data_IF_742270476118
#
_entry.id   IF_742270476118
#
_cell.length_a   1.000
_cell.length_b   1.000
_cell.length_c   1.000
_cell.angle_alpha   90.00
_cell.angle_beta   90.00
_cell.angle_gamma   90.00
#
_symmetry.space_group_name_H-M   'P 1'
#
loop_
_entity.id
_entity.type
_entity.pdbx_description
1 polymer ?
#
# COMPACT_ATOMS: atom_id res chain seq x y z
N UNK A 1 -24.44 27.81 44.94
CA UNK A 1 -24.16 28.22 43.10
C UNK A 1 -22.69 27.30 43.30
N UNK A 2 -22.60 26.32 42.62
CA UNK A 2 -20.76 25.72 42.78
C UNK A 2 -19.71 26.20 41.12
N UNK A 3 -18.99 26.85 42.50
CA UNK A 3 -17.54 26.68 42.12
C UNK A 3 -17.25 27.37 40.36
N UNK A 4 -16.74 28.43 39.94
CA UNK A 4 -15.89 28.80 39.34
C UNK A 4 -14.73 28.16 38.91
N UNK A 5 -14.66 27.80 37.45
CA UNK A 5 -13.17 27.55 36.85
C UNK A 5 -12.17 27.75 37.27
N UNK A 6 -11.59 27.42 37.55
CA UNK A 6 -9.84 27.71 38.25
C UNK A 6 -9.03 27.93 37.38
N UNK A 7 -9.61 28.27 36.14
CA UNK A 7 -8.62 28.38 34.95
C UNK A 7 -8.55 29.58 34.66
N UNK A 8 -7.12 30.27 34.78
CA UNK A 8 -6.37 31.65 34.03
C UNK A 8 -7.17 32.15 33.33
N UNK A 9 -7.90 33.70 33.18
CA UNK A 9 -8.66 33.95 32.17
C UNK A 9 -7.38 34.19 30.94
N UNK A 10 -6.22 34.33 31.16
CA UNK A 10 -5.19 34.86 30.31
C UNK A 10 -3.51 34.37 30.67
N UNK A 11 -3.16 33.87 29.91
CA UNK A 11 -1.11 33.52 30.13
C UNK A 11 -0.23 34.56 29.34
N UNK A 12 0.67 34.66 30.13
CA UNK A 12 1.93 35.28 29.83
C UNK A 12 2.47 34.76 28.53
N UNK A 13 2.87 35.91 27.19
CA UNK A 13 3.58 34.72 26.52
C UNK A 13 4.96 34.44 27.19
N UNK A 14 5.74 34.70 28.17
CA UNK A 14 6.78 34.00 28.95
C UNK A 14 6.30 32.71 29.70
N UNK A 15 5.09 32.91 29.83
CA UNK A 15 4.48 31.32 30.77
C UNK A 15 3.79 30.22 29.04
N UNK A 16 3.76 31.17 28.31
CA UNK A 16 3.11 30.19 26.67
C UNK A 16 4.21 29.85 26.67
N UNK A 17 5.23 30.62 26.20
CA UNK A 17 6.90 30.08 25.92
C UNK A 17 7.34 28.84 26.65
N UNK A 18 7.39 29.14 27.74
CA UNK A 18 7.61 27.96 28.95
C UNK A 18 6.92 26.43 28.79
N UNK A 19 5.38 26.69 28.68
CA UNK A 19 4.61 25.60 28.78
C UNK A 19 5.11 24.87 26.95
N UNK A 20 5.49 25.61 26.04
CA UNK A 20 5.28 24.85 25.05
C UNK A 20 6.60 24.32 24.51
N UNK A 21 7.97 24.84 25.27
CA UNK A 21 9.01 24.08 25.20
C UNK A 21 9.30 22.91 26.25
N UNK A 22 8.84 23.24 27.38
CA UNK A 22 8.17 22.02 27.90
C UNK A 22 7.27 21.00 28.27
N UNK A 23 5.96 21.21 27.37
CA UNK A 23 5.00 20.47 26.56
C UNK A 23 5.60 18.69 26.26
N UNK A 24 5.68 17.65 26.88
CA UNK A 24 5.92 16.44 26.45
C UNK A 24 4.96 16.18 25.22
N UNK A 25 5.77 15.99 24.41
CA UNK A 25 5.21 15.61 23.01
C UNK A 25 4.22 14.46 23.03
N UNK A 26 3.24 14.63 22.47
CA UNK A 26 1.94 13.68 22.61
C UNK A 26 2.48 12.11 22.40
N UNK A 27 2.53 11.45 23.26
CA UNK A 27 3.29 10.10 23.26
C UNK A 27 2.30 9.11 21.98
N UNK A 28 1.40 9.80 21.85
CA UNK A 28 -0.13 9.10 20.99
C UNK A 28 0.04 9.25 19.42
N UNK A 29 0.59 10.45 19.58
CA UNK A 29 1.01 10.86 17.88
C UNK A 29 1.67 10.16 17.21
N UNK A 30 3.08 9.34 18.16
CA UNK A 30 3.51 8.83 17.13
C UNK A 30 3.28 7.43 17.29
N UNK A 31 2.59 6.97 17.91
CA UNK A 31 1.65 5.10 18.19
C UNK A 31 0.88 5.53 16.94
N UNK A 32 0.16 6.53 16.45
CA UNK A 32 -0.72 6.06 15.04
C UNK A 32 -0.25 6.13 14.22
N UNK A 33 0.96 6.83 13.98
CA UNK A 33 1.93 7.10 12.86
C UNK A 33 2.48 5.57 12.39
N UNK A 34 2.93 4.86 13.37
CA UNK A 34 3.65 3.60 13.42
C UNK A 34 2.73 2.56 12.73
N UNK A 35 1.21 2.73 13.54
CA UNK A 35 0.19 1.82 13.76
C UNK A 35 -0.36 1.76 12.12
N UNK A 36 -0.34 3.08 11.62
CA UNK A 36 -0.80 3.79 9.91
C UNK A 36 0.19 2.97 9.23
N UNK A 37 1.60 3.40 9.17
CA UNK A 37 2.78 2.40 8.50
C UNK A 37 2.85 0.92 8.16
N UNK A 38 2.15 0.30 9.77
CA UNK A 38 1.95 -1.05 9.55
C UNK A 38 1.00 -1.52 9.13
N UNK A 39 -0.30 -0.45 9.05
CA UNK A 39 -1.49 -1.25 8.47
C UNK A 39 -1.17 -0.98 6.49
N UNK A 40 -0.67 0.33 6.44
CA UNK A 40 -0.28 0.78 5.01
C UNK A 40 0.52 -0.64 3.90
N UNK A 41 1.95 -1.08 4.99
CA UNK A 41 2.33 -1.92 4.42
C UNK A 41 1.98 -3.02 4.17
N UNK A 42 1.08 -4.01 5.26
CA UNK A 42 0.33 -5.29 5.21
C UNK A 42 -0.75 -5.29 3.97
N UNK A 43 -1.35 -3.96 4.21
CA UNK A 43 -2.31 -3.99 2.93
C UNK A 43 -1.58 -4.33 1.32
N UNK A 44 -0.44 -2.95 1.14
CA UNK A 44 0.28 -3.30 0.12
C UNK A 44 0.41 -5.00 -0.22
N UNK A 45 1.50 -5.69 0.98
CA UNK A 45 1.79 -7.09 0.87
C UNK A 45 1.05 -8.57 0.44
N UNK A 46 -0.41 -7.68 0.95
CA UNK A 46 -2.00 -8.57 0.53
C UNK A 46 -1.80 -8.43 -1.02
N UNK A 47 -2.09 -6.97 -1.19
CA UNK A 47 -2.36 -6.99 -2.46
C UNK A 47 -1.01 -7.65 -3.66
N UNK A 48 -0.20 -7.00 -3.44
CA UNK A 48 1.07 -7.89 -4.12
C UNK A 48 0.42 -9.13 -3.93
N UNK A 49 0.58 -10.19 -3.53
CA UNK A 49 0.38 -11.56 -2.95
C UNK A 49 -0.65 -11.95 -3.65
N UNK A 50 -1.80 -11.16 -3.77
CA UNK A 50 -3.11 -11.36 -4.00
C UNK A 50 -3.03 -11.30 -5.99
N UNK A 51 -2.03 -10.34 -6.75
CA UNK A 51 -1.35 -10.01 -7.73
C UNK A 51 -0.73 -10.89 -8.19
N UNK A 52 0.56 -11.28 -7.77
CA UNK A 52 1.31 -12.58 -7.78
C UNK A 52 0.34 -13.84 -7.99
N UNK A 53 -0.61 -14.17 -7.50
CA UNK A 53 -1.05 -15.43 -7.45
C UNK A 53 -2.12 -15.26 -9.07
N UNK A 54 -2.84 -14.00 -8.85
CA UNK A 54 -4.18 -14.07 -10.56
C UNK A 54 -3.10 -14.16 -11.47
N UNK A 55 -2.27 -13.50 -11.51
CA UNK A 55 -1.25 -12.89 -13.07
C UNK A 55 -0.17 -14.81 -13.07
N UNK A 56 0.12 -15.11 -12.28
CA UNK A 56 0.54 -17.03 -12.43
C UNK A 56 -0.56 -17.36 -13.09
N UNK A 57 -2.08 -17.55 -12.88
CA UNK A 57 -3.05 -18.41 -13.14
C UNK A 57 -3.48 -18.05 -14.80
N UNK A 58 -3.10 -16.63 -14.77
CA UNK A 58 -3.91 -15.65 -16.56
C UNK A 58 -2.84 -16.22 -17.23
N UNK A 59 -1.06 -16.11 -17.05
CA UNK A 59 -0.89 -17.00 -17.91
C UNK A 59 -0.37 -18.45 -18.07
N UNK A 60 -0.64 -19.19 -17.03
CA UNK A 60 -1.18 -20.51 -17.02
C UNK A 60 -2.56 -20.40 -17.72
N UNK A 61 -3.45 -19.85 -17.99
CA UNK A 61 -4.33 -20.03 -19.03
C UNK A 61 -4.24 -19.56 -20.07
N UNK A 62 -3.27 -18.45 -20.55
CA UNK A 62 -3.07 -17.87 -21.92
C UNK A 62 -1.96 -18.93 -22.32
N UNK A 63 -1.21 -19.63 -21.84
CA UNK A 63 0.20 -20.43 -22.23
C UNK A 63 -0.56 -21.59 -23.02
N UNK A 64 -2.00 -22.45 -22.04
CA UNK A 64 -2.74 -23.63 -22.51
C UNK A 64 -3.62 -23.25 -23.94
N UNK A 65 -3.26 -21.98 -24.56
CA UNK A 65 -3.84 -21.84 -25.85
C UNK A 65 -5.25 -22.96 -26.20
N UNK A 66 -6.36 -22.93 -25.01
CA UNK A 66 -7.38 -23.20 -25.24
C UNK A 66 -8.03 -22.99 -26.55
N UNK A 67 -7.95 -23.97 -27.50
CA UNK A 67 -8.40 -23.61 -29.10
C UNK A 67 -10.13 -23.03 -28.77
N UNK A 68 -10.87 -22.99 -27.80
CA UNK A 68 -12.39 -22.52 -27.71
C UNK A 68 -12.43 -20.92 -27.42
N UNK A 69 -11.51 -20.34 -26.66
CA UNK A 69 -10.90 -19.46 -26.11
C UNK A 69 -10.54 -18.47 -27.51
N UNK A 70 -9.62 -18.88 -28.45
CA UNK A 70 -9.08 -18.02 -29.31
C UNK A 70 -9.64 -18.64 -30.83
N UNK A 71 -10.50 -19.44 -31.12
CA UNK A 71 -11.30 -19.73 -32.59
C UNK A 71 -11.83 -18.64 -33.20
N UNK A 72 -12.05 -16.90 -32.62
CA UNK A 72 -12.63 -16.18 -33.15
C UNK A 72 -11.38 -15.20 -33.18
N UNK A 73 -10.39 -15.35 -32.82
CA UNK A 73 -9.28 -14.13 -33.21
C UNK A 73 -8.37 -14.16 -33.73
N UNK A 74 -7.86 -12.58 -34.44
CA UNK A 74 -7.65 -11.84 -35.32
C UNK A 74 -5.67 -12.59 -35.14
N UNK A 75 -4.95 -12.77 -36.21
CA UNK A 75 -3.84 -12.80 -36.04
C UNK A 75 -3.00 -11.56 -34.97
N UNK A 76 -3.15 -11.12 -35.08
CA UNK A 76 -3.23 -9.37 -34.52
C UNK A 76 -3.25 -9.70 -33.18
N UNK A 77 -4.37 -10.29 -32.79
CA UNK A 77 -5.43 -10.69 -31.23
C UNK A 77 -4.32 -11.34 -30.79
N UNK A 78 -3.92 -12.79 -31.48
CA UNK A 78 -3.32 -13.90 -30.70
C UNK A 78 -1.64 -13.56 -30.69
N UNK A 79 -1.06 -12.36 -31.48
CA UNK A 79 0.17 -11.97 -31.31
C UNK A 79 0.08 -10.72 -29.84
N UNK A 80 -0.56 -10.36 -29.97
CA UNK A 80 -0.66 -8.90 -28.55
C UNK A 80 -1.14 -9.49 -27.24
N UNK A 81 -1.93 -11.10 -27.54
CA UNK A 81 -1.68 -12.08 -26.63
C UNK A 81 -0.90 -12.55 -25.62
N UNK A 82 -0.11 -13.14 -26.68
CA UNK A 82 1.41 -13.35 -26.25
C UNK A 82 2.31 -12.26 -25.86
N UNK A 83 2.36 -11.08 -26.47
CA UNK A 83 2.76 -10.33 -26.06
C UNK A 83 2.61 -9.63 -24.44
N UNK A 84 1.40 -9.78 -24.48
CA UNK A 84 0.55 -9.21 -22.71
C UNK A 84 1.30 -10.64 -21.95
N UNK A 85 1.36 -12.04 -22.22
CA UNK A 85 2.00 -13.41 -21.35
C UNK A 85 3.26 -12.57 -20.86
N UNK A 86 4.13 -12.20 -22.00
CA UNK A 86 5.79 -11.85 -21.88
C UNK A 86 5.98 -10.65 -21.00
N UNK A 87 4.60 -9.56 -20.96
CA UNK A 87 4.89 -8.26 -20.43
C UNK A 87 4.52 -8.86 -18.57
N UNK A 88 3.53 -9.62 -18.37
CA UNK A 88 3.01 -9.77 -17.26
C UNK A 88 4.09 -11.27 -16.27
N UNK A 89 4.83 -11.92 -17.19
CA UNK A 89 5.75 -12.58 -16.72
C UNK A 89 7.28 -11.70 -16.64
N UNK A 90 6.89 -10.57 -17.47
CA UNK A 90 8.35 -10.00 -16.66
C UNK A 90 8.29 -9.15 -15.70
N UNK A 91 6.91 -8.16 -15.41
CA UNK A 91 6.47 -8.01 -14.18
C UNK A 91 6.34 -8.65 -12.83
N UNK A 92 6.38 -10.28 -12.98
CA UNK A 92 6.45 -11.09 -12.11
C UNK A 92 8.31 -10.91 -11.86
N UNK A 93 8.87 -11.17 -12.87
CA UNK A 93 9.99 -11.00 -12.65
C UNK A 93 10.77 -10.49 -11.58
N UNK A 94 10.29 -8.76 -11.85
CA UNK A 94 10.87 -7.55 -11.29
C UNK A 94 10.29 -7.84 -10.21
N UNK A 95 8.87 -7.98 -9.64
CA UNK A 95 8.59 -8.39 -8.38
C UNK A 95 9.33 -9.45 -7.73
N UNK A 96 9.87 -10.32 -8.23
CA UNK A 96 10.09 -11.56 -8.03
C UNK A 96 12.10 -10.62 -7.02
N UNK A 97 12.89 -9.97 -7.90
CA UNK A 97 13.65 -9.43 -7.59
C UNK A 97 13.49 -8.19 -6.75
N UNK A 98 12.64 -7.71 -6.51
CA UNK A 98 12.75 -6.62 -5.53
C UNK A 98 12.47 -7.70 -4.38
N UNK A 99 11.58 -8.75 -4.12
CA UNK A 99 11.73 -9.33 -2.93
C UNK A 99 12.74 -9.93 -2.48
N UNK A 100 13.74 -10.42 -3.19
CA UNK A 100 15.07 -10.74 -2.57
C UNK A 100 15.66 -9.92 -2.27
N UNK A 101 15.93 -8.70 -2.49
CA UNK A 101 16.78 -6.78 -2.29
C UNK A 101 16.12 -7.07 -0.36
N UNK A 102 15.09 -7.71 0.18
CA UNK A 102 14.93 -7.79 1.55
C UNK A 102 14.82 -8.45 1.72
#
# INVERSE_FOLDING_TARGET
MSESNNLPQAISHKKLTYLMLNAQKDINSINEEKDFISQEKQEFDELINKWEIISKDVIKTISKRNKDLLKDKSSNSLIALGAMEVHVNMALQALNAFKKDS
#
